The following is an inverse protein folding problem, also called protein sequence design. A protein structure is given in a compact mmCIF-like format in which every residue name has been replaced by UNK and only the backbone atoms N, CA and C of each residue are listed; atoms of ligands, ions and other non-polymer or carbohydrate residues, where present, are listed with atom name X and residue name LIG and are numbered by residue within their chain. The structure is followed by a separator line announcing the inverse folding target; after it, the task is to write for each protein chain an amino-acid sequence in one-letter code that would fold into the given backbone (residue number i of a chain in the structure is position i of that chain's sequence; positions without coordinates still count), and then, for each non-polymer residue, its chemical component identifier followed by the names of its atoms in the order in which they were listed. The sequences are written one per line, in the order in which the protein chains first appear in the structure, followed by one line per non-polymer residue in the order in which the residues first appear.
data_IF_424909958985
#
_entry.id   IF_424909958985
#
_cell.length_a   1.000
_cell.length_b   1.000
_cell.length_c   1.000
_cell.angle_alpha   90.00
_cell.angle_beta   90.00
_cell.angle_gamma   90.00
#
_symmetry.space_group_name_H-M   'P 1'
#
loop_
_entity.id
_entity.type
_entity.pdbx_description
1 polymer ?
#
# COMPACT_ATOMS: atom_id res chain seq x y z
N UNK A 1 29.11 -19.87 27.69
CA UNK A 1 28.05 -18.74 27.93
C UNK A 1 27.87 -17.39 28.03
N UNK A 2 27.93 -16.70 27.33
CA UNK A 2 28.22 -14.94 26.94
C UNK A 2 27.30 -14.40 26.13
N UNK A 3 26.88 -14.00 26.29
CA UNK A 3 26.30 -12.52 25.70
C UNK A 3 25.69 -12.22 24.03
N UNK A 4 24.40 -12.86 24.33
CA UNK A 4 23.20 -12.20 23.30
C UNK A 4 23.16 -11.10 23.11
N UNK A 5 24.11 -10.45 22.22
CA UNK A 5 24.13 -8.93 21.30
C UNK A 5 22.25 -8.62 21.56
N UNK A 6 21.71 -7.71 22.39
CA UNK A 6 20.83 -7.33 21.92
C UNK A 6 21.39 -6.14 21.13
N UNK A 7 21.16 -6.28 19.92
CA UNK A 7 20.74 -5.55 18.71
C UNK A 7 19.37 -4.62 18.86
N UNK A 8 20.01 -3.54 19.68
CA UNK A 8 19.13 -2.64 19.83
C UNK A 8 18.14 -2.36 18.58
N UNK A 9 16.70 -2.63 18.60
CA UNK A 9 15.53 -2.27 17.42
C UNK A 9 15.33 -0.67 17.19
N UNK A 10 16.08 -0.50 16.23
CA UNK A 10 15.74 0.84 16.01
C UNK A 10 14.36 1.08 15.34
N UNK A 11 13.70 1.81 16.20
CA UNK A 11 12.45 2.07 16.09
C UNK A 11 12.25 2.46 14.16
N UNK A 12 13.06 3.30 14.12
CA UNK A 12 12.98 3.58 12.20
C UNK A 12 13.27 2.87 11.28
N UNK A 13 13.73 1.67 11.72
CA UNK A 13 13.72 0.63 10.48
C UNK A 13 13.28 -0.59 10.55
N UNK A 14 12.44 -1.33 9.85
CA UNK A 14 11.51 -2.18 9.38
C UNK A 14 12.68 -3.83 9.56
N UNK A 15 12.41 -4.60 10.25
CA UNK A 15 13.00 -5.83 9.84
C UNK A 15 12.59 -6.39 8.74
N UNK A 16 13.97 -7.04 8.19
CA UNK A 16 14.40 -7.37 6.99
C UNK A 16 13.77 -8.69 6.77
N UNK A 17 12.70 -8.65 5.18
CA UNK A 17 12.43 -9.70 4.42
C UNK A 17 12.64 -10.09 3.16
N UNK A 18 12.17 -11.27 2.44
CA UNK A 18 12.95 -11.63 1.36
C UNK A 18 11.66 -10.67 0.35
N UNK A 19 12.27 -9.94 -0.52
CA UNK A 19 10.99 -9.08 -1.17
C UNK A 19 11.17 -9.72 -2.92
N UNK A 20 10.44 -10.07 -3.08
CA UNK A 20 10.15 -10.28 -4.95
C UNK A 20 8.96 -9.85 -5.62
N UNK A 21 9.46 -9.11 -6.85
CA UNK A 21 8.45 -8.20 -7.74
C UNK A 21 7.62 -9.31 -8.24
N UNK A 22 7.61 -10.52 -8.87
CA UNK A 22 6.57 -11.37 -9.26
C UNK A 22 6.26 -12.46 -8.77
N UNK A 23 6.00 -12.95 -7.43
CA UNK A 23 5.97 -14.21 -6.57
C UNK A 23 4.95 -15.03 -7.25
N UNK A 24 4.96 -15.88 -7.56
CA UNK A 24 4.00 -16.93 -8.51
C UNK A 24 3.20 -17.80 -7.19
N UNK A 25 4.30 -18.54 -6.02
CA UNK A 25 3.47 -18.76 -5.03
C UNK A 25 2.02 -19.40 -4.38
N UNK A 26 1.30 -20.34 -4.72
CA UNK A 26 0.05 -20.36 -4.43
C UNK A 26 -0.37 -19.98 -2.65
N UNK A 27 0.23 -19.81 -1.93
CA UNK A 27 0.31 -19.73 -1.06
C UNK A 27 0.08 -17.89 -0.67
N UNK A 28 1.45 -17.11 -1.60
CA UNK A 28 1.15 -15.92 -1.62
C UNK A 28 -0.23 -15.31 -2.61
N UNK A 29 -0.83 -16.41 -3.48
CA UNK A 29 -1.77 -16.15 -4.20
C UNK A 29 -3.18 -15.74 -3.46
N UNK A 30 -3.61 -16.96 -2.74
CA UNK A 30 -4.20 -17.16 -1.92
C UNK A 30 -4.06 -15.94 -0.54
N UNK A 31 -2.77 -15.52 0.42
CA UNK A 31 -3.13 -14.98 0.87
C UNK A 31 -3.49 -13.09 0.63
N UNK A 32 -2.78 -13.46 -0.95
CA UNK A 32 -3.71 -11.81 -1.07
C UNK A 32 -5.12 -11.40 -1.48
N UNK A 33 -5.68 -12.88 -1.63
CA UNK A 33 -6.78 -13.06 -1.92
C UNK A 33 -7.77 -12.76 -0.48
N UNK A 34 -7.47 -13.44 0.21
CA UNK A 34 -7.85 -13.47 1.42
C UNK A 34 -7.90 -11.69 2.14
N UNK A 35 -6.50 -11.35 2.18
CA UNK A 35 -6.07 -10.10 1.83
C UNK A 35 -7.04 -8.95 1.56
N UNK A 36 -7.22 -9.11 0.40
CA UNK A 36 -8.24 -8.16 -0.63
C UNK A 36 -9.56 -8.59 0.05
N UNK A 37 -9.97 -9.31 -0.01
CA UNK A 37 -11.34 -9.60 0.55
C UNK A 37 -11.76 -9.23 2.17
N UNK A 38 -11.24 -9.00 3.19
CA UNK A 38 -10.77 -8.54 4.46
C UNK A 38 -10.81 -7.18 4.05
N UNK A 39 -10.12 -6.41 3.18
CA UNK A 39 -9.98 -5.27 2.42
C UNK A 39 -11.00 -4.35 2.02
N UNK A 40 -11.54 -5.22 1.13
CA UNK A 40 -13.04 -4.70 0.60
C UNK A 40 -13.95 -4.43 1.45
N UNK A 41 -14.03 -4.97 2.53
CA UNK A 41 -15.36 -4.77 3.35
C UNK A 41 -14.75 -3.45 4.34
N UNK A 42 -13.22 -3.23 4.81
CA UNK A 42 -13.28 -1.86 5.23
C UNK A 42 -13.57 -0.67 4.39
N UNK A 43 -12.91 -1.03 2.71
CA UNK A 43 -12.83 -0.03 1.93
C UNK A 43 -14.72 0.56 1.43
N UNK A 44 -15.15 -0.84 1.57
CA UNK A 44 -16.77 -0.72 1.64
C UNK A 44 -17.30 0.48 2.10
N UNK A 45 -17.19 0.28 3.46
CA UNK A 45 -17.32 1.25 4.98
C UNK A 45 -16.44 2.43 4.10
N UNK A 46 -16.03 2.78 4.21
CA UNK A 46 -14.84 3.93 3.94
C UNK A 46 -15.40 4.50 2.56
N UNK A 47 -16.10 4.15 1.52
CA UNK A 47 -16.00 4.43 0.46
C UNK A 47 -17.85 5.02 0.49
N UNK A 48 -17.99 4.62 1.19
CA UNK A 48 -19.74 5.04 1.95
C UNK A 48 -19.46 6.59 3.02
N UNK A 49 -18.51 6.46 3.61
CA UNK A 49 -18.28 7.73 4.37
C UNK A 49 -17.49 8.75 3.48
N UNK A 50 -16.68 8.72 2.43
CA UNK A 50 -16.20 9.44 1.46
C UNK A 50 -17.47 10.12 0.77
N UNK A 51 -18.53 9.09 0.22
CA UNK A 51 -19.98 9.41 -0.52
C UNK A 51 -20.35 10.32 0.27
N UNK A 52 -20.65 10.03 1.81
CA UNK A 52 -21.33 11.29 2.45
C UNK A 52 -20.99 12.34 2.87
N UNK A 53 -19.16 13.04 3.02
CA UNK A 53 -18.41 14.05 3.39
C UNK A 53 -18.22 15.03 2.11
N UNK A 54 -18.10 14.10 0.84
CA UNK A 54 -17.49 14.53 -0.41
C UNK A 54 -18.31 14.18 -1.62
N UNK A 55 -19.56 13.47 -1.46
CA UNK A 55 -20.10 12.87 -2.69
C UNK A 55 -19.15 12.61 -3.35
N UNK A 56 -18.19 11.69 -2.73
CA UNK A 56 -17.25 10.27 -3.65
C UNK A 56 -16.29 10.76 -4.33
N UNK A 57 -16.27 12.52 -4.81
CA UNK A 57 -15.39 12.82 -5.92
C UNK A 57 -14.28 13.11 -4.92
N UNK A 58 -13.81 13.19 -3.47
CA UNK A 58 -12.75 13.54 -3.05
C UNK A 58 -12.69 12.66 -2.03
N UNK A 59 -11.58 11.23 -2.11
CA UNK A 59 -11.56 10.14 -1.11
C UNK A 59 -10.84 10.48 -0.07
N UNK A 60 -11.01 10.82 1.19
CA UNK A 60 -10.08 11.24 1.80
C UNK A 60 -10.56 10.23 3.35
N UNK A 61 -11.80 9.49 3.38
CA UNK A 61 -10.79 8.52 4.01
C UNK A 61 -10.43 7.31 3.82
N UNK A 62 -11.08 6.95 2.56
CA UNK A 62 -10.61 5.76 1.87
C UNK A 62 -8.46 5.96 1.70
N UNK A 63 -8.52 7.37 1.02
CA UNK A 63 -6.85 7.11 1.24
C UNK A 63 -6.01 7.09 2.04
N UNK A 64 -6.44 7.06 3.30
CA UNK A 64 -5.94 6.83 4.55
C UNK A 64 -5.49 5.40 4.96
N UNK A 65 -7.10 4.44 4.18
CA UNK A 65 -7.18 3.09 4.20
C UNK A 65 -6.43 2.36 3.40
N UNK A 66 -6.85 2.46 2.04
CA UNK A 66 -5.66 2.21 0.99
C UNK A 66 -4.23 2.08 1.22
N UNK A 67 -4.09 3.48 1.48
CA UNK A 67 -2.45 3.24 1.91
C UNK A 67 -2.32 2.29 3.07
N UNK A 68 -2.50 2.02 4.24
CA UNK A 68 -2.58 1.26 5.57
C UNK A 68 -2.43 0.17 4.61
N UNK A 69 -3.14 -0.76 3.24
CA UNK A 69 -3.32 -1.59 2.77
C UNK A 69 -2.73 -1.95 1.99
N UNK A 70 -2.45 -1.29 0.71
CA UNK A 70 -1.81 -1.72 -0.95
C UNK A 70 -0.51 -1.26 -0.27
N UNK A 71 0.17 -0.84 0.33
CA UNK A 71 1.71 -0.54 0.75
C UNK A 71 1.94 -1.91 1.19
N UNK A 72 1.32 -2.23 2.58
CA UNK A 72 1.76 -3.79 2.52
C UNK A 72 1.79 -4.51 1.88
N UNK A 73 0.80 -4.81 1.15
CA UNK A 73 0.54 -5.86 -0.39
C UNK A 73 1.30 -5.78 -1.02
N UNK A 74 1.45 -4.63 -1.27
CA UNK A 74 2.81 -3.98 -2.45
C UNK A 74 4.12 -4.62 -2.06
N UNK A 75 4.53 -3.78 -0.98
CA UNK A 75 5.93 -4.35 0.13
C UNK A 75 6.23 -5.84 -0.08
N UNK A 76 5.19 -6.67 0.66
CA UNK A 76 5.55 -8.19 0.91
C UNK A 76 5.00 -9.04 -0.35
N UNK A 77 4.30 -8.67 -1.06
CA UNK A 77 3.47 -9.59 -2.03
C UNK A 77 4.09 -9.46 -3.44
N UNK A 78 5.20 -7.99 -3.61
CA UNK A 78 5.52 -7.53 -4.96
C UNK A 78 3.90 -7.05 -5.91
N UNK A 79 4.28 -7.06 -6.89
CA UNK A 79 2.97 -6.60 -7.97
C UNK A 79 1.73 -7.44 -8.32
N UNK A 80 2.27 -9.01 -8.51
CA UNK A 80 1.38 -9.82 -8.25
C UNK A 80 -0.06 -9.84 -7.11
N UNK A 81 0.29 -10.04 -5.82
CA UNK A 81 -0.07 -9.81 -4.42
C UNK A 81 -0.75 -8.58 -4.37
N UNK A 82 0.10 -7.37 -4.82
CA UNK A 82 -0.20 -6.01 -4.71
C UNK A 82 -1.95 -5.65 -5.75
N UNK A 83 -1.60 -5.88 -7.05
CA UNK A 83 -2.40 -5.99 -8.12
C UNK A 83 -4.38 -7.19 -7.49
N UNK A 84 -3.97 -8.03 -7.33
CA UNK A 84 -4.83 -9.15 -6.48
C UNK A 84 -5.30 -8.42 -5.37
N UNK A 85 -5.24 -7.82 -4.39
CA UNK A 85 -5.50 -7.34 -3.02
C UNK A 85 -6.24 -5.47 -3.59
N UNK A 86 -5.56 -5.32 -4.62
CA UNK A 86 -6.16 -4.01 -4.88
C UNK A 86 -7.64 -4.19 -5.97
N UNK A 87 -7.52 -5.28 -6.85
CA UNK A 87 -8.58 -5.23 -7.84
C UNK A 87 -9.40 -5.88 -7.11
N UNK A 88 -9.79 -6.60 -5.62
CA UNK A 88 -10.72 -7.22 -5.25
C UNK A 88 -11.89 -6.18 -4.62
N UNK A 89 -11.08 -4.92 -4.35
CA UNK A 89 -12.29 -3.57 -4.00
C UNK A 89 -12.83 -3.36 -5.55
N UNK A 90 -12.60 -2.76 -6.60
CA UNK A 90 -13.46 -2.36 -7.66
C UNK A 90 -14.24 -3.60 -7.97
N UNK A 91 -14.09 -4.54 -8.13
CA UNK A 91 -15.04 -5.83 -8.46
C UNK A 91 -16.01 -5.70 -7.68
N UNK A 92 -16.10 -5.28 -5.99
CA UNK A 92 -17.27 -5.70 -4.92
C UNK A 92 -18.00 -3.73 -5.18
N UNK A 93 -16.66 -3.10 -4.89
CA UNK A 93 -17.62 -1.80 -5.86
C UNK A 93 -18.57 -1.82 -6.68
N UNK A 94 -17.84 -1.81 -8.01
CA UNK A 94 -18.98 -1.85 -9.28
C UNK A 94 -20.24 -2.93 -8.48
N UNK A 95 -20.19 -4.30 -8.03
CA UNK A 95 -21.25 -5.25 -8.03
C UNK A 95 -22.24 -4.51 -6.91
N UNK A 96 -21.86 -3.40 -5.88
CA UNK A 96 -22.69 -3.17 -5.14
C UNK A 96 -22.84 -1.65 -5.30
N UNK A 97 -22.65 -0.98 -6.77
CA UNK A 97 -22.87 0.32 -6.96
C UNK A 97 -22.43 1.08 -5.65
N UNK A 98 -20.98 1.33 -4.90
CA UNK A 98 -20.73 1.67 -4.01
C UNK A 98 -20.13 3.49 -4.18
N UNK A 99 -19.80 3.35 -5.28
CA UNK A 99 -19.77 5.47 -6.20
C UNK A 99 -19.67 4.91 -7.85
N UNK A 100 -20.23 6.35 -7.98
CA UNK A 100 -19.93 6.62 -9.44
C UNK A 100 -18.57 5.90 -10.34
N UNK A 101 -17.79 6.70 -9.28
CA UNK A 101 -16.44 6.06 -10.05
C UNK A 101 -15.82 4.83 -9.76
N UNK A 102 -16.61 4.06 -9.29
CA UNK A 102 -16.23 2.34 -8.97
C UNK A 102 -15.45 1.75 -10.64
N UNK A 103 -16.06 2.20 -11.72
CA UNK A 103 -15.65 1.33 -13.01
C UNK A 103 -14.17 1.73 -13.08
N UNK A 104 -13.59 3.25 -12.70
CA UNK A 104 -12.29 3.31 -12.85
C UNK A 104 -11.48 2.97 -11.78
N UNK A 105 -11.88 2.34 -10.48
CA UNK A 105 -11.05 1.98 -9.57
C UNK A 105 -9.83 1.19 -9.70
N UNK A 106 -10.03 0.28 -10.82
CA UNK A 106 -9.29 -0.78 -10.99
C UNK A 106 -8.09 0.43 -11.67
N UNK A 107 -7.62 1.46 -12.10
CA UNK A 107 -6.90 2.17 -12.85
C UNK A 107 -6.03 2.77 -11.93
N UNK A 108 -7.40 3.48 -10.65
CA UNK A 108 -6.32 4.16 -9.43
C UNK A 108 -5.83 3.11 -8.23
N UNK A 109 -6.27 2.15 -8.29
CA UNK A 109 -5.66 1.09 -7.30
C UNK A 109 -3.99 0.56 -7.82
N UNK A 110 -4.18 0.09 -9.57
CA UNK A 110 -3.24 0.06 -10.06
C UNK A 110 -2.22 1.34 -9.76
N UNK A 111 -2.73 2.56 -10.61
CA UNK A 111 -1.78 3.61 -10.16
C UNK A 111 -1.04 3.72 -8.77
N UNK A 112 -1.33 3.67 -7.69
CA UNK A 112 -0.95 3.12 -6.54
C UNK A 112 0.02 1.89 -6.45
N UNK A 113 -0.46 0.96 -6.32
CA UNK A 113 0.09 0.07 -5.94
C UNK A 113 1.47 -0.74 -6.98
N UNK A 114 1.24 -0.23 -8.76
CA UNK A 114 2.61 -0.66 -9.27
C UNK A 114 3.94 0.27 -9.31
N UNK A 115 3.32 1.71 -8.67
CA UNK A 115 4.65 2.52 -8.34
C UNK A 115 5.17 2.04 -6.82
N UNK A 116 4.42 1.92 -5.71
CA UNK A 116 4.91 0.96 -4.55
C UNK A 116 5.65 -0.35 -4.78
N UNK A 117 5.46 -1.08 -5.50
CA UNK A 117 5.81 -2.69 -5.69
C UNK A 117 7.44 -2.33 -6.53
N UNK A 118 7.36 -0.83 -7.38
CA UNK A 118 8.27 -0.66 -8.17
C UNK A 118 9.67 -0.21 -7.33
N UNK A 119 9.04 1.03 -6.26
CA UNK A 119 9.41 1.94 -5.25
C UNK A 119 10.32 0.90 -4.44
N UNK A 120 9.39 -0.11 -3.69
CA UNK A 120 10.19 -1.11 -2.77
C UNK A 120 11.36 -1.56 -3.51
N UNK A 121 11.01 -2.14 -4.95
CA UNK A 121 11.88 -3.14 -5.44
C UNK A 121 13.50 -2.03 -5.01
N UNK A 122 13.24 -1.21 -5.64
CA UNK A 122 14.36 -0.13 -6.27
C UNK A 122 15.11 0.41 -4.99
N UNK A 123 14.17 0.96 -3.49
CA UNK A 123 14.93 1.56 -2.63
C UNK A 123 15.30 0.13 -1.60
N UNK A 124 15.04 -0.98 -1.45
CA UNK A 124 14.59 -1.87 -0.42
C UNK A 124 16.16 -2.92 -0.58
N UNK A 125 17.08 -2.40 0.04
CA UNK A 125 18.37 -3.32 -0.39
C UNK A 125 17.87 -4.89 0.25
N UNK A 126 18.91 -5.69 -0.07
CA UNK A 126 18.69 -7.52 -0.18
C UNK A 126 19.22 -7.97 1.51
N UNK A 127 20.16 -7.19 2.55
CA UNK A 127 20.40 -6.82 3.59
C UNK A 127 19.74 -6.48 4.71
N UNK A 128 18.89 -5.48 4.32
CA UNK A 128 18.38 -4.62 5.45
C UNK A 128 16.63 -4.39 4.83
N UNK A 129 15.81 -3.85 5.91
CA UNK A 129 14.54 -3.55 5.70
C UNK A 129 14.92 -2.14 5.81
N UNK A 130 13.21 -1.78 4.97
CA UNK A 130 12.89 -0.04 4.89
C UNK A 130 12.63 0.55 5.91
N UNK A 131 13.41 1.96 5.94
CA UNK A 131 13.67 3.02 6.69
C UNK A 131 12.32 3.46 7.18
N UNK A 132 11.58 3.99 8.42
CA UNK A 132 10.13 4.87 8.20
C UNK A 132 10.37 6.11 7.16
N UNK A 133 11.00 6.54 6.97
CA UNK A 133 11.11 7.81 6.04
C UNK A 133 11.22 7.00 4.32
N UNK A 134 11.52 6.13 4.12
CA UNK A 134 11.36 5.39 2.64
C UNK A 134 9.79 4.83 2.56
N UNK A 135 9.30 4.34 3.66
CA UNK A 135 8.14 4.51 3.51
C UNK A 135 7.26 5.11 3.58
N UNK A 136 7.72 6.43 3.58
CA UNK A 136 6.63 7.53 3.78
C UNK A 136 6.79 8.11 2.43
N UNK A 137 8.06 8.17 1.68
CA UNK A 137 8.20 8.70 0.54
C UNK A 137 7.64 7.67 -0.43
N UNK A 138 7.67 6.48 -0.30
CA UNK A 138 6.80 5.70 -1.21
C UNK A 138 5.68 5.75 -1.05
N UNK A 139 5.04 6.10 -0.18
CA UNK A 139 3.20 6.15 0.26
C UNK A 139 3.03 7.23 -0.38
N UNK A 140 3.94 8.72 -0.29
CA UNK A 140 3.99 9.69 -0.82
C UNK A 140 3.52 9.93 -2.60
N UNK A 141 5.13 9.14 -3.09
CA UNK A 141 4.99 9.11 -4.32
C UNK A 141 4.25 8.44 -5.03
N UNK A 142 3.37 7.26 -4.71
CA UNK A 142 2.12 6.29 -5.00
C UNK A 142 1.08 6.72 -4.57
N UNK A 143 0.77 7.42 -3.45
CA UNK A 143 -0.29 8.38 -3.38
C UNK A 143 -0.96 9.66 -4.56
N UNK A 144 0.59 10.54 -5.17
CA UNK A 144 0.44 11.35 -5.61
C UNK A 144 0.07 10.91 -7.01
N UNK A 145 0.22 9.11 -7.49
CA UNK A 145 -0.07 8.89 -8.66
C UNK A 145 -1.19 8.85 -8.47
N UNK A 146 -1.82 7.95 -7.45
CA UNK A 146 -3.33 7.52 -7.73
C UNK A 146 -4.08 8.58 -7.53
N UNK A 147 -4.07 9.94 -6.78
CA UNK A 147 -4.54 11.06 -6.68
C UNK A 147 -5.06 11.69 -8.00
N UNK A 148 -4.00 11.58 -9.14
CA UNK A 148 -4.22 12.11 -10.19
C UNK A 148 -4.75 11.30 -11.21
N UNK A 149 -4.64 10.34 -10.87
CA UNK A 149 -5.28 9.16 -11.34
C UNK A 149 -6.80 8.93 -11.64
N UNK A 150 -7.30 9.58 -10.02
CA UNK A 150 -8.46 9.47 -9.47
C UNK A 150 -9.08 10.90 -10.02
N UNK A 151 -8.41 11.76 -9.94
CA UNK A 151 -8.80 12.84 -11.29
C UNK A 151 -9.34 13.47 -12.39
N UNK A 152 -8.05 12.26 -12.71
CA UNK A 152 -8.74 12.16 -14.23
C UNK A 152 -9.84 11.20 -14.39
N UNK A 153 -10.18 10.55 -13.66
CA UNK A 153 -11.48 9.68 -13.46
C UNK A 153 -12.89 10.57 -13.27
N UNK A 154 -12.43 11.03 -12.13
CA UNK A 154 -13.41 12.28 -12.00
C UNK A 154 -13.61 13.51 -12.91
N UNK A 155 -12.77 13.36 -13.74
CA UNK A 155 -12.96 14.73 -15.15
C UNK A 155 -13.80 13.80 -16.05
N UNK A 156 -13.47 12.72 -15.96
CA UNK A 156 -13.86 11.44 -17.21
C UNK A 156 -15.12 10.77 -16.58
N UNK A 157 -15.87 10.95 -15.80
CA UNK A 157 -16.96 10.27 -15.03
C UNK A 157 -18.16 11.10 -14.75
N UNK A 158 -17.41 12.25 -13.81
CA UNK A 158 -18.52 13.21 -13.45
C UNK A 158 -18.24 14.42 -13.85
N UNK A 159 -17.71 14.33 -14.88
CA UNK A 159 -17.30 15.95 -15.85
C UNK A 159 -16.88 17.28 -14.92
N UNK A 160 -15.65 16.85 -13.66
CA UNK A 160 -15.70 17.77 -12.91
C UNK A 160 -14.44 18.80 -13.28
N UNK A 161 -14.02 19.91 -13.50
CA UNK A 161 -13.22 20.66 -14.19
C UNK A 161 -11.40 20.69 -13.80
N UNK A 162 -10.93 20.71 -14.49
CA UNK A 162 -9.42 20.40 -14.51
C UNK A 162 -8.78 20.86 -13.61
N UNK A 163 -9.11 22.39 -12.90
CA UNK A 163 -8.96 22.59 -11.29
C UNK A 163 -9.04 21.87 -10.79
N UNK A 164 -10.02 21.10 -10.79
CA UNK A 164 -10.83 20.11 -9.30
C UNK A 164 -9.61 19.11 -8.89
N UNK A 165 -8.90 18.62 -9.73
CA UNK A 165 -7.79 17.26 -9.97
C UNK A 165 -6.57 18.43 -9.04
N UNK A 166 -6.46 19.57 -8.98
CA UNK A 166 -4.98 19.89 -8.34
C UNK A 166 -5.94 20.34 -6.56
N UNK A 167 -7.09 20.50 -6.41
CA UNK A 167 -7.75 21.07 -5.03
C UNK A 167 -7.91 19.36 -4.45
N UNK A 168 -8.16 18.47 -5.00
CA UNK A 168 -8.59 16.99 -4.79
C UNK A 168 -6.75 16.51 -4.52
N UNK A 169 -5.85 16.55 -4.91
CA UNK A 169 -4.71 16.22 -4.85
C UNK A 169 -3.90 16.66 -3.66
N UNK A 170 -3.99 18.64 -3.19
CA UNK A 170 -4.18 19.17 -2.34
C UNK A 170 -4.46 18.81 -1.02
N UNK A 171 -5.72 17.83 -1.01
CA UNK A 171 -6.83 17.12 0.49
C UNK A 171 -5.89 16.14 0.34
N UNK A 172 -5.88 15.25 -0.87
CA UNK A 172 -5.90 13.78 -0.23
C UNK A 172 -4.70 13.14 0.28
N UNK A 173 -3.30 14.48 -0.54
CA UNK A 173 -1.77 14.11 -0.07
C UNK A 173 -1.57 14.20 1.48
N UNK A 174 -2.14 14.90 2.15
CA UNK A 174 -2.11 14.81 3.65
C UNK A 174 -2.68 13.74 4.08
N UNK A 175 -3.68 13.12 3.75
CA UNK A 175 -4.47 12.01 4.21
C UNK A 175 -3.89 10.68 3.44
N UNK A 176 -2.58 10.84 2.34
CA UNK A 176 -1.76 9.37 2.26
C UNK A 176 -0.63 9.55 3.33
N UNK A 177 -0.11 10.83 3.83
CA UNK A 177 1.32 11.13 4.57
C UNK A 177 0.76 10.59 5.98
N UNK A 178 -0.63 10.75 6.53
CA UNK A 178 -1.28 10.07 7.81
C UNK A 178 -1.52 8.25 7.24
N UNK A 179 -1.57 8.20 6.21
CA UNK A 179 -1.91 6.54 6.51
C UNK A 179 -0.54 6.03 6.07
N UNK A 180 0.71 6.92 5.67
CA UNK A 180 2.20 5.89 5.16
C UNK A 180 2.65 5.89 6.66
N UNK A 181 2.19 6.84 8.16
CA UNK A 181 2.68 6.62 9.04
C UNK A 181 1.66 5.30 9.90
N UNK A 182 0.36 5.36 9.31
CA UNK A 182 -0.19 4.09 10.11
C UNK A 182 0.06 2.74 9.51
N UNK A 183 0.81 2.58 8.28
CA UNK A 183 1.03 1.42 7.30
C UNK A 183 2.41 0.87 8.11
N UNK A 184 3.38 2.14 8.57
CA UNK A 184 4.58 1.34 8.78
C UNK A 184 4.09 0.76 10.32
N UNK A 185 3.79 1.30 10.83
CA UNK A 185 2.94 0.57 12.26
C UNK A 185 2.38 -1.03 12.13
N UNK A 186 1.20 -0.97 10.96
CA UNK A 186 0.94 -2.19 10.09
C UNK A 186 2.02 -3.35 10.16
N UNK A 187 3.53 -2.48 8.75
CA UNK A 187 4.09 -3.31 8.22
C UNK A 187 5.30 -3.69 9.44
N UNK A 188 5.58 -3.30 10.31
CA UNK A 188 5.90 -3.85 11.93
C UNK A 188 5.56 -4.95 12.35
N UNK A 189 4.71 -4.31 12.64
CA UNK A 189 3.45 -5.87 13.06
C UNK A 189 3.83 -7.54 12.22
N UNK A 190 3.03 -6.95 11.33
CA UNK A 190 3.13 -7.90 10.16
C UNK A 190 4.39 -8.42 9.64
N UNK A 191 5.90 -7.77 9.91
CA UNK A 191 6.96 -8.61 10.00
C UNK A 191 7.18 -9.32 11.27
N UNK A 192 6.78 -9.04 12.35
CA UNK A 192 6.64 -9.68 13.49
C UNK A 192 5.97 -10.93 13.40
N UNK A 193 4.87 -10.79 12.79
CA UNK A 193 3.69 -12.23 13.00
C UNK A 193 4.24 -13.36 12.67
N UNK A 194 5.04 -13.49 11.96
CA UNK A 194 5.69 -14.82 11.34
C UNK A 194 4.90 -15.06 9.87
N UNK A 195 4.05 -14.31 9.21
CA UNK A 195 3.34 -14.09 7.81
C UNK A 195 4.24 -13.81 6.77
N UNK A 196 5.46 -13.14 7.21
CA UNK A 196 6.47 -12.96 6.03
C UNK A 196 7.61 -13.38 6.20
N UNK A 197 8.39 -14.44 5.28
CA UNK A 197 9.51 -15.29 5.16
C UNK A 197 10.45 -14.22 5.80
N UNK A 198 10.82 -14.08 6.68
CA UNK A 198 12.04 -13.09 7.19
C UNK A 198 13.39 -14.03 6.25
N UNK A 199 14.20 -13.10 6.23
CA UNK A 199 15.37 -13.59 5.68
C UNK A 199 16.01 -13.55 7.11
N UNK A 200 16.84 -14.73 7.11
CA UNK A 200 18.05 -14.21 8.39
C UNK A 200 19.32 -13.72 7.94
N UNK A 201 19.51 -12.25 7.99
CA UNK A 201 20.57 -11.90 8.66
C UNK A 201 22.07 -13.31 7.87
N UNK A 202 22.55 -13.61 6.99
CA UNK A 202 23.75 -13.82 6.98
C UNK A 202 24.81 -13.49 7.71
N UNK A 203 24.94 -14.54 9.24
CA UNK A 203 26.16 -14.46 9.75
C UNK A 203 27.17 -15.48 8.99
N UNK A 204 27.76 -14.61 8.59
CA UNK A 204 29.08 -14.91 7.73
C UNK A 204 29.26 -14.01 6.50
N UNK A 205 30.20 -13.30 6.81
CA UNK A 205 31.22 -12.56 6.07
C UNK A 205 32.26 -11.55 6.39
N UNK A 206 32.25 -11.31 7.71
CA UNK A 206 33.63 -10.63 8.30
C UNK A 206 34.68 -11.43 8.97
N UNK A 207 34.76 -12.64 8.67
CA UNK A 207 35.85 -13.42 8.62
C UNK A 207 35.89 -14.39 8.06
N UNK A 208 37.23 -14.07 6.39
CA UNK A 208 38.01 -14.36 6.13
C UNK A 208 38.09 -13.47 4.39
N UNK A 209 39.08 -12.64 4.58
CA UNK A 209 40.94 -12.27 4.09
C UNK A 209 41.33 -11.28 4.83
#
# INVERSE_FOLDING_TARGET
MTRAQQTKTRWTVLPNWKFQILPRDTRTIITCVFLGLTMAVILQITERIDLALTGGSIPIVSAIVVCAIWVPSAAFYGLTGALITAWINPIISNLTASQPMAPFLFLTNAAHTVPVALLVWALKPRDRGLKLWQVVVIGQIAGLCDAMMFGIGNRVILHLPWDFITVQILIVQPCYLVGSFITYGIMRRLVNTGLVPKERATAGSLDAV
#
